data_IF_524822250594
#
_entry.id   IF_524822250594
#
_cell.length_a   1.000
_cell.length_b   1.000
_cell.length_c   1.000
_cell.angle_alpha   90.00
_cell.angle_beta   90.00
_cell.angle_gamma   90.00
#
_symmetry.space_group_name_H-M   'P 1'
#
loop_
_entity.id
_entity.type
_entity.pdbx_description
1 polymer ?
#
# COMPACT_ATOMS: atom_id res chain seq x y z
N UNK A 1 6.87 54.10 2.13
CA UNK A 1 5.48 53.42 1.53
C UNK A 1 5.27 51.90 1.74
N UNK A 2 4.82 51.07 2.36
CA UNK A 2 4.58 49.72 2.58
C UNK A 2 3.52 49.36 1.58
N UNK A 3 3.62 48.49 1.06
CA UNK A 3 2.83 47.54 0.10
C UNK A 3 2.11 46.24 0.71
N UNK A 4 1.59 46.04 1.12
CA UNK A 4 1.06 44.40 1.88
C UNK A 4 0.37 43.62 0.68
N UNK A 5 1.17 42.51 0.42
CA UNK A 5 -0.05 41.88 -0.04
C UNK A 5 -0.57 40.71 0.52
N UNK A 6 -2.09 41.31 0.35
CA UNK A 6 -3.29 40.01 0.99
C UNK A 6 -3.27 38.65 0.01
N UNK A 7 -3.12 37.91 0.82
CA UNK A 7 -3.39 36.55 0.45
C UNK A 7 -5.06 36.69 0.04
N UNK A 8 -5.55 35.96 -1.39
CA UNK A 8 -7.17 35.78 -1.27
C UNK A 8 -6.71 34.42 -1.62
N UNK A 9 -7.45 33.51 -0.62
CA UNK A 9 -8.07 32.40 -0.75
C UNK A 9 -8.85 32.64 -2.15
N UNK A 10 -8.59 31.14 -2.99
CA UNK A 10 -9.25 31.44 -3.85
C UNK A 10 -9.76 29.21 -3.64
N UNK A 11 -10.82 28.74 -3.22
CA UNK A 11 -11.85 27.51 -3.74
C UNK A 11 -12.37 27.98 -5.00
N UNK A 12 -12.29 26.99 -5.49
CA UNK A 12 -13.15 26.36 -6.50
C UNK A 12 -12.76 25.29 -7.40
N UNK A 13 -13.19 24.22 -6.96
CA UNK A 13 -15.15 24.31 -7.21
C UNK A 13 -15.45 23.06 -8.19
N UNK A 14 -15.95 21.80 -7.98
CA UNK A 14 -16.12 20.74 -8.64
C UNK A 14 -15.82 21.10 -10.51
N UNK A 15 -15.88 19.85 -10.92
CA UNK A 15 -16.27 18.99 -12.29
C UNK A 15 -16.36 17.67 -11.83
N UNK A 16 -17.23 17.08 -11.87
CA UNK A 16 -17.45 15.71 -12.53
C UNK A 16 -17.56 15.57 -13.76
N UNK A 17 -16.44 15.10 -14.01
CA UNK A 17 -16.34 14.54 -16.00
C UNK A 17 -16.52 12.85 -15.61
N UNK A 18 -17.61 11.97 -15.76
CA UNK A 18 -17.70 10.46 -16.46
C UNK A 18 -17.07 10.74 -17.69
N UNK A 19 -16.09 9.48 -18.43
CA UNK A 19 -15.60 9.12 -19.51
C UNK A 19 -15.36 7.46 -18.81
N UNK A 20 -16.50 6.77 -19.32
CA UNK A 20 -16.34 5.53 -19.35
C UNK A 20 -15.30 5.11 -20.93
N UNK A 21 -14.47 4.48 -20.83
CA UNK A 21 -13.56 4.24 -21.27
C UNK A 21 -13.14 2.44 -21.40
N UNK A 22 -14.60 1.79 -21.69
CA UNK A 22 -14.18 0.01 -21.77
C UNK A 22 -13.11 0.04 -22.88
N UNK A 23 -11.71 -0.64 -21.92
CA UNK A 23 -10.90 -1.11 -22.96
C UNK A 23 -9.95 -2.53 -22.50
N UNK A 24 -11.27 -3.23 -22.92
CA UNK A 24 -10.36 -5.11 -23.03
C UNK A 24 -9.40 -5.00 -23.81
N UNK A 25 -8.19 -5.44 -23.37
CA UNK A 25 -7.03 -6.06 -23.93
C UNK A 25 -6.95 -7.25 -23.69
N UNK A 26 -7.76 -8.18 -24.34
CA UNK A 26 -8.26 -9.61 -24.49
C UNK A 26 -6.47 -10.22 -25.01
N UNK A 27 -5.36 -11.00 -24.18
CA UNK A 27 -4.54 -11.85 -24.28
C UNK A 27 -4.89 -13.16 -24.96
N UNK A 28 -4.56 -13.00 -26.36
CA UNK A 28 -5.16 -14.51 -27.17
C UNK A 28 -4.09 -15.41 -26.38
N UNK A 29 -4.35 -16.31 -25.49
CA UNK A 29 -3.82 -17.74 -26.34
C UNK A 29 -4.24 -18.57 -26.99
N UNK A 30 -3.67 -19.22 -27.80
CA UNK A 30 -3.58 -19.83 -29.04
C UNK A 30 -4.00 -21.37 -28.74
N UNK A 31 -5.23 -21.84 -28.81
CA UNK A 31 -5.53 -23.19 -28.97
C UNK A 31 -6.62 -23.77 -29.73
N UNK A 32 -5.89 -24.84 -30.79
CA UNK A 32 -6.79 -25.05 -31.87
C UNK A 32 -7.37 -26.52 -31.41
N UNK A 33 -8.52 -26.69 -32.00
CA UNK A 33 -9.41 -27.72 -32.18
C UNK A 33 -10.54 -28.05 -31.45
N UNK A 34 -11.45 -27.73 -32.15
CA UNK A 34 -12.92 -28.88 -32.60
C UNK A 34 -13.92 -28.66 -31.93
N UNK A 35 -14.68 -27.95 -32.79
CA UNK A 35 -16.27 -28.26 -32.75
C UNK A 35 -17.01 -29.36 -32.14
N UNK A 36 -18.04 -29.15 -31.57
CA UNK A 36 -19.64 -29.47 -31.56
C UNK A 36 -20.76 -29.19 -30.89
N UNK A 37 -21.38 -28.91 -31.25
CA UNK A 37 -23.03 -28.47 -31.19
C UNK A 37 -23.69 -29.17 -29.68
N UNK A 38 -23.76 -28.08 -28.70
CA UNK A 38 -24.42 -29.02 -28.00
C UNK A 38 -24.98 -27.61 -26.68
N UNK A 39 -26.66 -27.12 -27.15
CA UNK A 39 -27.24 -26.39 -26.02
C UNK A 39 -27.84 -27.40 -25.01
N UNK A 40 -27.57 -26.73 -23.43
CA UNK A 40 -27.67 -27.22 -22.79
C UNK A 40 -28.03 -25.87 -21.47
N UNK A 41 -29.29 -25.85 -21.48
CA UNK A 41 -30.24 -24.73 -20.46
C UNK A 41 -29.16 -25.22 -19.28
N UNK A 42 -29.18 -24.22 -18.43
CA UNK A 42 -28.80 -23.90 -16.90
C UNK A 42 -28.80 -24.43 -15.92
N UNK A 43 -28.03 -24.05 -15.09
CA UNK A 43 -28.32 -24.12 -13.68
C UNK A 43 -26.83 -23.11 -12.83
N UNK A 44 -27.28 -22.25 -12.71
CA UNK A 44 -26.48 -21.56 -12.02
C UNK A 44 -26.03 -22.21 -10.48
N UNK A 45 -25.37 -22.91 -10.59
CA UNK A 45 -24.60 -23.29 -9.45
C UNK A 45 -23.40 -22.54 -8.83
N UNK A 46 -23.55 -21.70 -7.94
CA UNK A 46 -22.60 -20.60 -7.05
C UNK A 46 -21.74 -21.40 -6.86
N UNK A 47 -20.62 -21.54 -7.71
CA UNK A 47 -19.41 -21.98 -7.46
C UNK A 47 -18.83 -20.74 -6.23
N UNK A 48 -18.50 -21.28 -5.19
CA UNK A 48 -17.55 -20.36 -4.32
C UNK A 48 -16.35 -20.13 -4.81
N UNK A 49 -16.06 -19.49 -5.86
CA UNK A 49 -14.19 -19.69 -6.41
C UNK A 49 -13.90 -19.20 -5.26
N UNK A 50 -12.79 -19.54 -4.50
CA UNK A 50 -11.74 -18.93 -3.65
C UNK A 50 -11.23 -17.16 -4.28
N UNK A 51 -12.34 -16.37 -4.34
CA UNK A 51 -11.41 -14.89 -4.63
C UNK A 51 -10.29 -14.85 -3.47
N UNK A 52 -9.11 -14.77 -4.13
CA UNK A 52 -8.01 -14.56 -3.49
C UNK A 52 -7.54 -12.62 -3.72
N UNK A 53 -7.68 -12.56 -2.58
CA UNK A 53 -7.45 -10.81 -2.36
C UNK A 53 -6.10 -10.65 -1.72
N UNK A 54 -5.56 -10.16 -2.35
CA UNK A 54 -4.11 -9.32 -2.38
C UNK A 54 -4.19 -7.84 -2.30
N UNK A 55 -3.41 -7.29 -1.03
CA UNK A 55 -3.06 -5.83 -0.80
C UNK A 55 -2.50 -5.34 -2.59
N UNK A 56 -2.98 -3.84 -2.18
CA UNK A 56 -1.75 -2.86 -3.63
C UNK A 56 -0.40 -3.34 -3.42
N UNK A 57 0.07 -2.95 -4.36
CA UNK A 57 1.65 -3.66 -4.38
C UNK A 57 2.38 -2.27 -3.90
N UNK A 58 3.29 -2.80 -3.12
CA UNK A 58 3.63 -1.56 -2.36
C UNK A 58 4.25 -0.34 -2.97
N UNK A 59 4.79 -0.51 -4.46
CA UNK A 59 5.39 0.68 -5.60
C UNK A 59 4.00 1.54 -5.50
N UNK A 60 2.93 1.32 -5.89
CA UNK A 60 2.13 2.09 -5.68
C UNK A 60 1.40 2.81 -4.69
N UNK A 61 2.04 2.76 -3.55
CA UNK A 61 2.43 3.15 -2.23
C UNK A 61 3.15 4.58 -1.96
N UNK A 62 4.47 3.83 -2.61
CA UNK A 62 5.62 4.94 -2.57
C UNK A 62 5.14 6.39 -3.56
N UNK A 63 5.30 7.32 -2.68
CA UNK A 63 5.08 8.56 -3.14
C UNK A 63 6.50 9.81 -3.06
N UNK A 64 7.00 10.08 -4.30
CA UNK A 64 8.58 10.95 -4.14
C UNK A 64 8.00 12.12 -3.23
N UNK A 65 9.02 12.84 -2.55
CA UNK A 65 8.69 13.82 -1.94
C UNK A 65 10.18 14.27 -2.62
N UNK A 66 9.81 16.03 -2.19
CA UNK A 66 11.10 17.07 -2.86
C UNK A 66 12.39 17.08 -1.56
N UNK A 67 13.44 16.58 -2.50
CA UNK A 67 14.87 16.95 -1.89
C UNK A 67 14.92 18.05 -1.54
N UNK A 68 15.17 18.50 0.12
CA UNK A 68 15.48 19.45 0.36
C UNK A 68 16.99 19.35 1.15
N UNK A 69 17.63 18.66 1.70
CA UNK A 69 18.67 18.01 2.04
C UNK A 69 18.36 18.81 3.85
N UNK A 70 19.38 19.50 4.77
CA UNK A 70 19.44 19.72 5.87
C UNK A 70 19.17 19.28 7.02
N UNK A 71 19.45 17.99 6.98
CA UNK A 71 19.23 16.53 7.49
C UNK A 71 17.83 15.83 7.28
N UNK A 72 17.39 16.38 6.22
CA UNK A 72 16.17 15.12 6.07
C UNK A 72 16.06 13.79 6.05
N UNK A 73 15.06 13.50 6.53
CA UNK A 73 15.03 11.62 6.59
C UNK A 73 14.29 11.20 5.97
N UNK A 74 14.91 9.98 5.05
CA UNK A 74 14.71 9.58 3.84
C UNK A 74 14.79 8.00 3.43
N UNK A 75 13.97 7.53 2.90
CA UNK A 75 14.35 6.22 2.23
C UNK A 75 14.55 6.55 0.81
N UNK A 76 15.55 6.08 0.22
CA UNK A 76 16.10 6.37 -1.27
C UNK A 76 15.66 4.83 -2.15
N UNK A 77 14.78 5.63 -3.33
CA UNK A 77 14.43 4.34 -4.01
C UNK A 77 14.69 4.27 -5.39
N UNK A 78 15.17 3.10 -6.28
CA UNK A 78 15.60 3.17 -7.45
C UNK A 78 14.38 3.14 -8.34
N UNK A 79 13.90 3.87 -9.11
CA UNK A 79 12.66 4.04 -10.20
C UNK A 79 12.87 2.55 -10.70
N UNK A 80 13.91 2.16 -12.27
CA UNK A 80 13.91 1.45 -12.82
C UNK A 80 14.07 -0.34 -12.47
N UNK A 81 14.83 -0.52 -11.14
CA UNK A 81 14.94 -1.94 -10.42
C UNK A 81 13.77 -2.48 -9.18
N UNK A 82 13.18 -1.28 -9.09
CA UNK A 82 12.21 -0.38 -7.81
C UNK A 82 12.40 -1.24 -7.06
N UNK A 83 13.79 -0.88 -6.07
CA UNK A 83 14.91 -1.59 -4.95
C UNK A 83 14.90 -0.02 -3.78
N UNK A 84 15.26 -0.69 -3.02
CA UNK A 84 15.84 0.82 -1.67
C UNK A 84 16.95 0.52 -1.54
N UNK A 85 17.64 2.04 -1.27
CA UNK A 85 19.24 1.75 -0.98
C UNK A 85 19.26 0.82 0.63
N UNK A 86 20.42 0.19 0.90
CA UNK A 86 20.33 0.11 2.29
C UNK A 86 22.01 0.10 2.79
N UNK A 87 22.21 0.22 4.05
CA UNK A 87 23.89 0.36 4.39
C UNK A 87 24.77 -0.45 4.20
N UNK A 88 24.14 -1.53 3.57
CA UNK A 88 24.83 -2.59 3.04
C UNK A 88 25.47 -2.47 1.71
N UNK A 89 25.74 -3.52 0.72
CA UNK A 89 26.16 -3.46 -0.43
C UNK A 89 25.13 -4.18 -1.24
N UNK A 90 23.76 -3.97 -0.80
CA UNK A 90 22.98 -4.64 -1.91
C UNK A 90 21.38 -4.19 -1.12
N UNK A 91 20.95 -3.65 -2.35
CA UNK A 91 19.70 -3.07 -2.48
C UNK A 91 18.07 -4.22 -2.11
N UNK A 92 17.53 -4.12 -1.46
CA UNK A 92 16.18 -4.51 -0.84
C UNK A 92 14.53 -4.18 -1.69
N UNK A 93 14.03 -5.03 -1.91
CA UNK A 93 13.23 -4.72 -2.48
C UNK A 93 11.63 -4.22 -1.83
N UNK A 94 11.57 -4.32 -0.49
CA UNK A 94 10.67 -3.80 0.17
C UNK A 94 10.80 -2.31 0.75
N UNK A 95 10.10 -1.72 1.35
CA UNK A 95 10.25 -0.47 2.25
C UNK A 95 10.59 -1.17 4.16
N UNK A 96 10.01 -1.88 4.51
CA UNK A 96 10.27 -2.85 5.68
C UNK A 96 11.56 -3.13 6.04
N UNK A 97 12.06 -2.98 4.73
CA UNK A 97 13.64 -3.75 5.06
C UNK A 97 14.58 -2.81 4.24
N UNK A 98 14.33 -1.58 4.33
CA UNK A 98 14.88 -0.65 3.73
C UNK A 98 15.70 0.47 4.52
N UNK A 99 16.81 0.74 4.82
CA UNK A 99 17.74 1.93 5.96
C UNK A 99 16.98 3.42 5.68
N UNK A 100 16.93 3.68 6.89
CA UNK A 100 16.69 5.35 6.34
C UNK A 100 18.36 6.07 6.44
N UNK A 101 18.15 7.11 5.61
CA UNK A 101 18.98 8.23 5.08
C UNK A 101 18.91 9.30 5.55
N UNK A 102 20.06 9.93 6.33
CA UNK A 102 19.73 11.69 6.34
C UNK A 102 20.74 11.77 5.47
N UNK A 103 20.08 13.32 4.74
CA UNK A 103 20.40 14.03 3.53
C UNK A 103 20.57 15.51 3.96
N UNK A 104 22.07 15.87 3.88
CA UNK A 104 22.36 16.84 4.46
C UNK A 104 23.23 17.70 3.07
N UNK A 105 22.94 19.25 3.01
CA UNK A 105 23.30 19.49 2.02
C UNK A 105 22.11 21.00 1.46
N UNK A 106 22.43 21.81 0.93
CA UNK A 106 21.49 22.42 -0.12
C UNK A 106 21.99 22.57 -1.81
N UNK A 107 23.26 22.54 -2.14
CA UNK A 107 23.84 22.58 -3.45
C UNK A 107 24.39 21.56 -3.55
N UNK A 108 24.90 20.82 -2.94
CA UNK A 108 25.48 19.27 -3.34
C UNK A 108 25.23 18.62 -1.73
N UNK A 109 25.12 17.61 -1.48
CA UNK A 109 24.31 16.64 -1.07
C UNK A 109 25.25 15.28 -0.48
N UNK A 110 25.32 15.13 0.43
CA UNK A 110 25.70 14.18 1.04
C UNK A 110 24.75 13.04 2.03
N UNK A 111 24.76 11.69 1.77
CA UNK A 111 23.94 10.74 2.07
C UNK A 111 24.28 9.57 3.20
N UNK A 112 24.02 9.80 4.74
CA UNK A 112 24.25 8.90 5.87
C UNK A 112 23.34 8.43 6.00
N UNK A 113 23.24 6.66 6.04
CA UNK A 113 22.60 6.08 6.70
C UNK A 113 22.65 6.26 8.28
N UNK A 114 21.58 5.77 8.66
CA UNK A 114 21.37 5.70 10.11
C UNK A 114 21.22 4.92 10.77
N UNK A 115 22.06 4.14 10.45
CA UNK A 115 22.81 2.51 11.21
C UNK A 115 23.79 2.97 11.90
N UNK A 116 23.74 2.03 12.78
CA UNK A 116 24.70 1.88 13.59
C UNK A 116 26.32 2.24 13.05
N UNK A 117 26.37 1.43 11.57
CA UNK A 117 27.84 2.34 11.09
C UNK A 117 27.87 3.15 10.30
N UNK A 118 26.61 4.05 10.51
CA UNK A 118 26.74 5.30 9.79
C UNK A 118 27.53 5.36 8.16
N UNK A 119 27.40 4.63 7.44
CA UNK A 119 27.31 4.05 5.94
C UNK A 119 26.70 5.08 5.14
N UNK A 120 27.92 5.63 3.95
CA UNK A 120 27.81 7.11 3.13
C UNK A 120 27.53 6.08 2.07
N UNK A 121 27.04 6.86 0.86
CA UNK A 121 27.09 6.90 -0.32
C UNK A 121 28.56 7.59 -1.04
N UNK A 122 29.09 6.50 -1.92
CA UNK A 122 30.49 7.25 -2.47
C UNK A 122 30.25 7.15 -4.13
N UNK A 123 30.79 7.71 -4.48
CA UNK A 123 30.79 7.99 -6.37
C UNK A 123 32.48 8.82 -6.56
N UNK A 124 33.29 7.97 -6.86
CA UNK A 124 34.62 8.32 -6.66
C UNK A 124 35.51 7.67 -7.92
N UNK A 125 35.93 8.79 -8.50
CA UNK A 125 37.45 8.16 -9.73
C UNK A 125 38.63 7.51 -9.14
N UNK A 126 38.73 6.34 -8.91
CA UNK A 126 39.56 5.71 -7.75
C UNK A 126 40.43 4.83 -8.08
N UNK A 127 41.65 4.40 -8.17
CA UNK A 127 42.38 3.33 -8.38
C UNK A 127 41.75 1.83 -7.96
N UNK A 128 41.15 1.05 -9.04
CA UNK A 128 41.09 -0.19 -8.53
C UNK A 128 41.60 -1.05 -9.90
N UNK A 129 42.42 -1.64 -9.53
CA UNK A 129 43.08 -2.93 -10.41
C UNK A 129 42.43 -2.77 -11.55
N UNK A 130 42.66 -3.16 -12.77
CA UNK A 130 44.27 -2.57 -13.00
C UNK A 130 44.35 -1.15 -13.26
N UNK A 131 43.12 -0.16 -13.17
CA UNK A 131 43.36 1.26 -13.35
C UNK A 131 42.57 2.23 -12.64
N UNK A 132 42.45 3.34 -13.12
CA UNK A 132 41.51 4.68 -12.51
C UNK A 132 40.42 4.45 -13.33
N UNK A 133 38.96 4.19 -12.13
CA UNK A 133 37.74 4.37 -12.69
C UNK A 133 36.75 4.45 -11.67
N UNK A 134 35.66 5.17 -12.48
CA UNK A 134 34.17 5.40 -11.54
C UNK A 134 34.09 3.87 -10.50
N UNK A 135 33.92 4.55 -9.34
CA UNK A 135 33.41 3.55 -8.57
C UNK A 135 32.22 4.14 -7.78
N UNK A 136 31.59 2.93 -7.82
CA UNK A 136 30.02 3.57 -6.62
C UNK A 136 29.83 2.29 -5.69
N UNK A 137 30.11 2.79 -4.43
CA UNK A 137 29.53 1.75 -3.19
C UNK A 137 28.80 2.83 -1.90
N UNK A 138 28.36 1.63 -1.31
CA UNK A 138 28.25 2.20 0.20
C UNK A 138 28.96 1.56 1.42
N UNK A 139 29.11 2.22 1.79
CA UNK A 139 30.74 1.99 3.09
C UNK A 139 30.81 2.68 4.07
N UNK A 140 30.99 2.33 5.29
CA UNK A 140 31.16 2.86 7.02
C UNK A 140 32.94 3.41 6.99
N UNK A 141 33.27 3.55 6.13
CA UNK A 141 35.14 4.06 6.00
C UNK A 141 34.69 5.45 6.68
N UNK A 142 35.01 5.46 7.84
CA UNK A 142 35.30 7.17 8.05
C UNK A 142 36.63 7.93 7.93
N UNK A 143 37.46 7.00 7.65
CA UNK A 143 38.42 7.89 6.97
C UNK A 143 37.87 8.71 5.85
N UNK A 144 37.21 8.40 4.97
CA UNK A 144 37.01 9.05 3.79
C UNK A 144 35.47 9.97 4.48
N UNK A 145 35.47 11.25 3.28
CA UNK A 145 34.22 12.17 3.45
C UNK A 145 33.50 11.46 2.47
N UNK A 146 32.16 11.39 2.96
CA UNK A 146 31.17 11.32 1.93
C UNK A 146 31.58 12.13 0.57
N UNK A 147 30.93 11.30 -0.46
CA UNK A 147 30.76 11.81 -1.60
C UNK A 147 29.53 12.87 -1.62
N UNK A 148 30.30 14.59 -1.79
CA UNK A 148 28.96 15.73 -2.40
C UNK A 148 28.77 15.30 -3.95
N UNK A 149 27.11 14.81 -3.81
CA UNK A 149 26.56 14.69 -5.20
C UNK A 149 26.09 15.88 -5.32
N UNK A 150 26.37 16.71 -7.55
CA UNK A 150 25.19 17.51 -7.26
C UNK A 150 24.27 16.46 -8.01
N UNK A 151 23.09 17.13 -7.50
CA UNK A 151 21.82 16.48 -7.98
C UNK A 151 21.39 17.12 -9.09
N UNK A 152 20.55 16.25 -10.31
CA UNK A 152 20.14 16.60 -11.53
C UNK A 152 18.60 15.81 -11.14
N UNK A 153 17.77 16.81 -12.11
CA UNK A 153 16.05 16.32 -12.30
C UNK A 153 16.59 14.79 -13.18
N UNK A 154 15.74 13.89 -12.39
CA UNK A 154 15.47 12.34 -13.47
C UNK A 154 14.90 12.76 -14.54
N UNK A 155 14.68 11.17 -15.42
CA UNK A 155 13.98 10.89 -16.57
C UNK A 155 12.67 10.99 -16.18
N UNK A 156 12.43 9.92 -15.27
CA UNK A 156 10.90 10.21 -14.49
C UNK A 156 10.53 11.41 -13.59
N UNK A 157 9.23 11.57 -13.66
CA UNK A 157 8.98 12.71 -13.01
C UNK A 157 9.07 12.55 -11.41
N UNK A 158 9.47 13.58 -10.69
CA UNK A 158 9.71 13.92 -9.06
C UNK A 158 10.74 12.95 -8.81
N UNK A 159 11.77 12.72 -9.65
CA UNK A 159 13.37 11.73 -9.81
C UNK A 159 13.95 12.60 -9.85
N UNK A 160 15.49 11.81 -9.32
CA UNK A 160 16.63 12.19 -9.03
C UNK A 160 17.88 11.45 -9.71
N UNK A 161 18.73 12.53 -9.96
CA UNK A 161 20.14 12.31 -10.46
C UNK A 161 20.96 12.67 -9.44
N UNK A 162 21.78 11.36 -8.96
CA UNK A 162 23.25 11.30 -7.81
C UNK A 162 24.06 11.53 -8.84
N UNK A 163 24.94 12.75 -9.20
CA UNK A 163 26.10 12.66 -10.04
C UNK A 163 27.63 13.10 -9.50
N UNK A 164 28.49 12.91 -9.90
CA UNK A 164 29.51 14.03 -9.40
C UNK A 164 30.05 14.10 -11.05
N UNK A 165 30.74 15.03 -10.73
CA UNK A 165 31.76 15.86 -11.84
C UNK A 165 33.05 15.80 -11.84
N UNK A 166 33.94 15.23 -12.48
CA UNK A 166 35.19 15.36 -12.37
C UNK A 166 36.21 15.65 -13.63
N UNK A 167 37.03 16.19 -13.91
CA UNK A 167 38.00 17.07 -15.04
C UNK A 167 38.77 15.94 -14.52
N UNK A 168 38.99 14.53 -16.03
CA UNK A 168 40.23 13.58 -15.46
C UNK A 168 41.07 14.67 -17.11
N UNK A 169 42.64 14.34 -16.78
CA UNK A 169 43.64 14.58 -17.43
C UNK A 169 43.39 13.98 -19.00
N UNK A 170 43.24 12.43 -18.98
CA UNK A 170 43.74 11.99 -20.16
C UNK A 170 42.47 11.66 -20.66
N UNK A 171 41.19 11.46 -20.05
CA UNK A 171 39.71 11.26 -21.21
C UNK A 171 39.02 12.55 -20.56
N UNK A 172 39.48 13.96 -20.54
CA UNK A 172 38.72 14.89 -20.76
C UNK A 172 37.66 15.48 -19.48
N UNK A 173 36.72 15.95 -19.49
CA UNK A 173 35.82 15.73 -18.40
C UNK A 173 34.56 15.12 -18.19
N UNK A 174 33.96 14.57 -17.49
CA UNK A 174 33.59 13.31 -17.14
C UNK A 174 32.17 13.60 -15.73
N UNK A 175 31.09 13.52 -16.39
CA UNK A 175 30.21 13.08 -15.11
C UNK A 175 29.52 11.79 -14.76
N UNK A 176 29.96 10.72 -13.80
CA UNK A 176 29.21 9.86 -13.29
C UNK A 176 27.92 10.33 -12.52
N UNK A 177 27.10 8.62 -12.47
CA UNK A 177 25.86 8.59 -12.38
C UNK A 177 25.78 7.61 -10.75
N UNK A 178 25.34 7.73 -9.88
CA UNK A 178 25.15 6.43 -8.98
C UNK A 178 24.37 5.89 -9.73
N UNK A 179 24.47 4.60 -9.47
CA UNK A 179 23.23 3.67 -10.14
C UNK A 179 23.08 2.19 -9.64
N UNK A 180 22.29 1.67 -9.81
CA UNK A 180 22.05 -0.17 -9.43
C UNK A 180 22.23 -0.94 -10.66
N UNK A 181 23.00 -1.98 -10.34
CA UNK A 181 22.67 -3.09 -11.42
C UNK A 181 22.87 -4.04 -10.94
N UNK A 182 21.40 -5.14 -11.49
CA UNK A 182 20.87 -6.14 -10.44
C UNK A 182 20.51 -5.68 -9.01
N UNK A 183 21.71 -6.03 -8.25
CA UNK A 183 21.52 -5.84 -6.31
C UNK A 183 22.59 -4.74 -6.08
N UNK A 184 23.51 -4.58 -7.31
CA UNK A 184 25.06 -3.80 -6.83
C UNK A 184 25.10 -2.17 -7.21
N UNK A 185 25.70 -1.53 -6.28
CA UNK A 185 25.76 -0.02 -6.47
C UNK A 185 26.99 -0.26 -7.84
N UNK A 186 26.52 1.08 -8.54
CA UNK A 186 27.49 0.89 -9.76
C UNK A 186 27.71 2.18 -10.21
N UNK A 187 28.81 2.91 -10.88
CA UNK A 187 29.36 4.25 -11.47
C UNK A 187 28.63 3.98 -13.10
N UNK A 188 27.96 4.81 -13.35
CA UNK A 188 27.41 4.76 -14.65
C UNK A 188 27.86 6.20 -15.68
N UNK A 189 28.40 6.28 -17.02
CA UNK A 189 28.46 7.24 -17.46
C UNK A 189 27.86 7.97 -18.14
N UNK A 190 26.55 7.08 -18.77
CA UNK A 190 25.53 7.47 -19.38
C UNK A 190 23.94 8.03 -18.48
N UNK A 191 23.30 8.95 -18.79
CA UNK A 191 22.21 9.31 -18.09
C UNK A 191 21.10 8.38 -18.57
N UNK A 192 20.35 7.25 -17.97
CA UNK A 192 19.62 6.62 -18.10
C UNK A 192 18.64 6.33 -17.05
N UNK A 193 17.07 5.54 -17.13
CA UNK A 193 16.49 5.68 -15.45
C UNK A 193 16.85 4.83 -14.89
N UNK A 194 17.71 4.10 -14.91
CA UNK A 194 18.77 3.02 -14.42
C UNK A 194 19.26 4.16 -13.31
N UNK A 195 19.52 5.46 -13.92
CA UNK A 195 20.25 6.44 -12.55
C UNK A 195 19.21 7.34 -11.37
N UNK A 196 17.80 7.29 -12.34
CA UNK A 196 16.49 7.79 -11.20
C UNK A 196 16.18 7.21 -9.77
N UNK A 197 16.27 8.29 -9.03
CA UNK A 197 16.25 8.04 -7.80
C UNK A 197 14.58 8.65 -7.25
N UNK A 198 14.00 7.91 -6.13
CA UNK A 198 12.91 8.79 -5.65
C UNK A 198 13.74 8.66 -4.11
N UNK A 199 13.21 9.84 -3.45
CA UNK A 199 13.08 10.18 -2.24
C UNK A 199 11.92 9.99 -1.49
N UNK A 200 11.78 8.80 -0.56
CA UNK A 200 10.77 8.68 -0.25
C UNK A 200 10.54 9.15 1.55
N UNK A 201 9.48 9.60 1.73
CA UNK A 201 8.97 9.80 3.52
C UNK A 201 8.91 9.10 3.96
N UNK A 202 9.74 8.62 5.66
CA UNK A 202 9.55 7.68 6.41
C UNK A 202 8.40 7.12 7.04
N UNK A 203 7.13 7.85 6.66
CA UNK A 203 6.39 7.77 7.39
C UNK A 203 5.35 6.44 6.36
N UNK A 204 6.30 6.39 5.41
CA UNK A 204 4.88 6.14 4.14
C UNK A 204 5.20 4.39 5.10
N UNK A 205 6.53 4.11 5.32
CA UNK A 205 6.61 2.76 6.22
C UNK A 205 5.53 2.37 6.85
N UNK A 206 5.10 3.18 7.51
CA UNK A 206 4.18 2.96 8.73
C UNK A 206 2.94 2.82 8.35
N UNK A 207 2.55 3.82 6.98
CA UNK A 207 1.34 3.76 7.04
C UNK A 207 0.82 2.25 6.07
N UNK A 208 2.06 1.99 4.88
CA UNK A 208 1.85 0.77 4.45
C UNK A 208 1.85 0.06 4.93
N UNK A 209 2.54 -0.22 6.30
CA UNK A 209 2.41 -1.63 7.22
C UNK A 209 0.89 -1.56 7.99
N UNK A 210 0.39 -0.57 8.44
CA UNK A 210 -1.14 -0.40 9.33
C UNK A 210 -1.92 -1.12 7.67
N UNK A 211 -1.76 -0.52 6.29
CA UNK A 211 -2.71 -0.90 5.25
C UNK A 211 -2.69 -1.99 4.96
N UNK A 212 -1.22 -2.78 4.78
CA UNK A 212 -1.72 -4.41 4.87
C UNK A 212 -2.11 -5.32 5.73
N UNK A 213 -1.42 -4.61 6.94
CA UNK A 213 -1.85 -5.31 8.66
C UNK A 213 -3.71 -5.35 8.21
N UNK A 214 -4.23 -3.87 7.77
CA UNK A 214 -5.59 -4.28 8.00
C UNK A 214 -6.24 -5.30 7.00
N UNK A 215 -5.95 -4.89 5.41
CA UNK A 215 -6.26 -5.69 4.95
C UNK A 215 -5.96 -7.39 5.04
N UNK A 216 -4.70 -7.52 5.11
CA UNK A 216 -5.07 -9.10 5.67
C UNK A 216 -6.23 -9.39 6.80
N UNK A 217 -6.35 -8.58 8.15
CA UNK A 217 -7.06 -8.98 8.68
C UNK A 217 -8.48 -9.15 8.57
N UNK A 218 -8.92 -8.01 7.35
CA UNK A 218 -10.01 -8.01 6.48
C UNK A 218 -10.23 -9.56 5.59
N UNK A 219 -9.26 -10.09 4.88
CA UNK A 219 -9.33 -11.18 4.48
C UNK A 219 -9.30 -12.61 5.20
N UNK A 220 -8.56 -12.21 6.32
CA UNK A 220 -9.15 -13.41 7.57
C UNK A 220 -10.40 -13.58 7.91
N UNK A 221 -11.31 -12.21 8.13
CA UNK A 221 -12.53 -12.64 8.55
C UNK A 221 -13.73 -13.43 7.66
N UNK A 222 -13.11 -13.01 6.31
CA UNK A 222 -14.00 -13.98 4.71
C UNK A 222 -13.88 -15.34 5.02
N UNK A 223 -12.74 -15.79 6.17
CA UNK A 223 -13.00 -17.14 6.11
C UNK A 223 -13.16 -17.44 7.66
N UNK A 224 -13.79 -16.75 8.50
CA UNK A 224 -14.52 -16.90 9.58
C UNK A 224 -15.76 -17.82 9.59
N UNK A 225 -15.77 -19.14 10.15
CA UNK A 225 -16.98 -19.66 10.22
C UNK A 225 -18.03 -19.16 10.34
N UNK A 226 -18.16 -18.58 11.65
CA UNK A 226 -19.41 -17.59 12.05
C UNK A 226 -19.82 -16.80 11.44
N UNK A 227 -19.25 -16.38 10.18
CA UNK A 227 -19.79 -15.37 9.13
C UNK A 227 -20.20 -15.84 8.06
N UNK A 228 -20.74 -17.50 8.10
CA UNK A 228 -20.84 -17.67 6.96
C UNK A 228 -22.78 -17.22 6.71
N UNK A 229 -23.14 -17.07 7.55
CA UNK A 229 -24.87 -16.79 7.72
C UNK A 229 -24.95 -15.35 7.59
N UNK A 230 -23.74 -14.81 7.36
CA UNK A 230 -23.67 -13.00 7.44
C UNK A 230 -23.67 -12.19 5.74
N UNK A 231 -24.78 -12.47 5.02
CA UNK A 231 -23.63 -12.26 3.24
C UNK A 231 -23.80 -10.73 2.99
N UNK A 232 -24.58 -9.93 4.20
CA UNK A 232 -24.07 -8.51 4.38
C UNK A 232 -22.96 -7.84 4.39
N UNK A 233 -22.13 -8.63 6.11
CA UNK A 233 -21.13 -8.57 5.90
C UNK A 233 -20.07 -9.15 5.49
N UNK A 234 -20.19 -10.41 4.74
CA UNK A 234 -19.32 -11.02 4.30
C UNK A 234 -19.08 -9.46 2.60
N UNK A 235 -20.28 -9.41 2.10
CA UNK A 235 -20.29 -8.72 0.90
C UNK A 235 -19.39 -7.40 1.24
N UNK A 236 -19.68 -7.09 2.96
CA UNK A 236 -18.81 -5.41 3.05
C UNK A 236 -17.81 -5.59 2.84
N UNK A 237 -17.04 -6.70 3.80
CA UNK A 237 -15.61 -7.17 3.61
C UNK A 237 -15.06 -7.12 2.19
N UNK A 238 -15.86 -8.27 1.13
CA UNK A 238 -15.63 -8.50 -0.26
C UNK A 238 -15.54 -7.23 -0.83
N UNK A 239 -16.07 -5.88 -0.97
CA UNK A 239 -16.00 -4.92 -1.67
C UNK A 239 -15.23 -4.26 -1.05
N UNK A 240 -15.03 -3.73 0.83
CA UNK A 240 -13.45 -3.23 0.98
C UNK A 240 -12.20 -3.48 0.71
N UNK A 241 -12.20 -4.97 0.73
CA UNK A 241 -11.00 -5.56 -0.17
C UNK A 241 -10.69 -5.12 -1.74
N UNK A 242 -12.05 -5.40 -2.42
CA UNK A 242 -11.91 -4.79 -3.73
C UNK A 242 -11.58 -3.17 -4.23
N UNK A 243 -12.27 -3.05 -3.14
CA UNK A 243 -11.64 -1.30 -3.31
C UNK A 243 -10.12 -0.91 -3.31
N UNK A 244 -9.97 -1.30 -1.74
CA UNK A 244 -8.56 -0.51 -1.19
C UNK A 244 -7.57 -1.66 -1.89
N UNK A 245 -7.44 -2.55 -2.84
CA UNK A 245 -6.65 -3.26 -3.51
C UNK A 245 -6.02 -2.33 -4.45
N UNK A 246 -6.54 -1.26 -4.86
CA UNK A 246 -6.13 -0.24 -5.83
C UNK A 246 -5.68 0.69 -5.11
N UNK A 247 -5.95 0.95 -4.11
CA UNK A 247 -5.26 2.30 -3.14
C UNK A 247 -4.22 2.22 -3.32
N UNK A 248 -3.15 3.76 -2.90
CA UNK A 248 -2.08 4.70 -3.00
C UNK A 248 -1.74 4.89 -1.88
N UNK A 249 -0.73 5.75 -2.17
CA UNK A 249 -0.57 6.74 -0.66
C UNK A 249 -1.47 8.11 -0.36
N UNK A 250 -2.36 8.37 -1.80
CA UNK A 250 -2.82 9.60 -1.43
C UNK A 250 -4.07 8.87 -0.75
N UNK A 251 -4.56 8.14 -0.95
CA UNK A 251 -5.81 7.30 -0.71
C UNK A 251 -5.64 7.18 0.37
N UNK A 252 -4.75 6.05 1.12
CA UNK A 252 -4.21 5.87 2.64
C UNK A 252 -5.02 5.49 3.51
N UNK A 253 -5.19 7.47 4.03
CA UNK A 253 -6.30 7.47 4.93
C UNK A 253 -7.38 7.41 4.67
N UNK A 254 -8.72 7.06 3.40
CA UNK A 254 -9.50 6.47 3.35
C UNK A 254 -9.54 5.08 3.43
N UNK A 255 -8.76 4.37 2.76
CA UNK A 255 -8.91 3.05 2.42
C UNK A 255 -8.64 2.41 3.82
N UNK A 256 -7.21 3.37 5.03
CA UNK A 256 -6.88 2.39 6.33
C UNK A 256 -8.73 2.63 7.05
N UNK A 257 -8.93 3.77 6.89
CA UNK A 257 -10.29 4.01 7.60
C UNK A 257 -11.37 3.13 7.28
N UNK A 258 -12.09 2.67 5.74
CA UNK A 258 -12.41 1.70 5.30
C UNK A 258 -12.23 0.62 5.93
N UNK A 259 -11.25 0.15 5.75
CA UNK A 259 -10.62 -1.20 6.35
C UNK A 259 -11.01 -1.65 7.86
N UNK A 260 -10.37 -0.49 8.69
CA UNK A 260 -11.20 -0.19 10.23
C UNK A 260 -12.33 -0.49 10.31
N UNK A 261 -13.53 0.54 9.38
CA UNK A 261 -14.82 0.51 9.66
C UNK A 261 -15.59 -1.04 9.32
N UNK A 262 -14.95 -1.62 8.58
CA UNK A 262 -15.22 -2.90 7.81
C UNK A 262 -15.35 -3.81 9.29
N UNK A 263 -14.20 -3.85 9.24
CA UNK A 263 -13.24 -4.90 10.37
C UNK A 263 -13.93 -5.23 11.99
N UNK A 264 -14.47 -3.54 12.12
CA UNK A 264 -14.99 -3.17 13.53
C UNK A 264 -16.34 -3.83 13.43
N UNK A 265 -17.15 -4.14 12.26
CA UNK A 265 -18.35 -4.31 11.88
C UNK A 265 -18.58 -5.87 11.44
N UNK A 266 -17.34 -6.49 11.34
CA UNK A 266 -17.21 -7.95 11.01
C UNK A 266 -17.32 -8.70 12.55
N UNK A 267 -16.03 -7.79 13.35
CA UNK A 267 -15.91 -8.08 14.73
C UNK A 267 -17.55 -8.11 15.36
N UNK A 268 -17.70 -6.94 15.54
CA UNK A 268 -18.77 -7.17 16.00
C UNK A 268 -20.33 -8.02 15.94
N UNK A 269 -20.36 -8.21 14.79
CA UNK A 269 -21.15 -9.24 14.13
C UNK A 269 -20.61 -10.66 14.90
N UNK A 270 -19.50 -11.34 14.72
CA UNK A 270 -18.67 -12.46 15.42
C UNK A 270 -19.62 -12.02 16.58
N UNK A 271 -18.97 -11.20 17.59
CA UNK A 271 -19.32 -10.89 18.97
C UNK A 271 -21.12 -11.46 19.02
N UNK A 272 -21.90 -10.23 18.50
CA UNK A 272 -23.56 -10.51 18.91
C UNK A 272 -23.54 -12.13 18.57
N UNK A 273 -22.98 -12.72 17.71
CA UNK A 273 -23.37 -14.30 17.18
C UNK A 273 -22.97 -15.05 18.01
N UNK A 274 -21.94 -14.83 18.87
CA UNK A 274 -21.34 -15.80 20.29
C UNK A 274 -22.31 -15.43 21.41
N UNK A 275 -22.76 -14.22 21.87
CA UNK A 275 -23.67 -13.63 22.36
C UNK A 275 -25.20 -13.87 22.34
N UNK A 276 -25.45 -15.07 21.38
CA UNK A 276 -26.75 -15.46 20.67
C UNK A 276 -27.56 -14.06 20.73
N UNK A 277 -26.95 -12.91 20.15
CA UNK A 277 -28.07 -12.25 20.06
C UNK A 277 -27.94 -11.99 18.74
N UNK A 278 -28.81 -12.03 18.01
CA UNK A 278 -29.29 -12.08 16.32
C UNK A 278 -29.72 -10.41 16.35
N UNK A 279 -29.00 -9.88 15.40
CA UNK A 279 -29.73 -8.18 14.64
C UNK A 279 -31.19 -8.86 13.78
N UNK A 280 -32.65 -8.38 14.97
CA UNK A 280 -33.37 -9.00 14.26
C UNK A 280 -34.03 -8.45 12.61
N UNK A 281 -33.61 -7.42 12.51
CA UNK A 281 -33.51 -6.67 11.22
C UNK A 281 -33.73 -7.37 9.91
N UNK A 282 -33.30 -8.47 9.78
CA UNK A 282 -33.20 -9.14 7.96
C UNK A 282 -33.72 -10.58 8.29
N UNK A 283 -34.11 -11.08 9.67
CA UNK A 283 -34.82 -12.40 9.72
C UNK A 283 -36.21 -12.60 9.71
N UNK A 284 -36.94 -11.71 9.80
CA UNK A 284 -38.13 -11.06 10.36
C UNK A 284 -39.42 -11.62 8.93
N UNK A 285 -38.70 -11.89 7.83
CA UNK A 285 -39.32 -11.35 6.38
C UNK A 285 -40.87 -12.50 6.07
N UNK A 286 -39.77 -14.10 6.68
CA UNK A 286 -41.06 -14.92 6.31
C UNK A 286 -41.55 -15.96 7.76
N UNK A 287 -41.69 -15.59 9.04
CA UNK A 287 -41.11 -16.61 9.95
C UNK A 287 -42.34 -15.65 11.19
N UNK A 288 -43.71 -15.33 11.31
CA UNK A 288 -44.40 -15.24 12.87
C UNK A 288 -43.88 -15.72 14.34
N UNK A 289 -43.72 -14.55 14.82
CA UNK A 289 -43.37 -15.12 16.76
C UNK A 289 -44.84 -15.55 16.99
N UNK A 290 -44.49 -17.05 17.34
CA UNK A 290 -45.48 -17.69 18.44
C UNK A 290 -45.57 -17.39 19.71
N UNK A 291 -44.63 -17.11 20.29
CA UNK A 291 -44.71 -16.77 21.55
C UNK A 291 -43.48 -15.81 22.08
N UNK A 292 -43.18 -15.41 22.95
CA UNK A 292 -42.24 -14.45 23.72
C UNK A 292 -42.44 -14.99 25.23
N UNK A 293 -40.64 -14.92 25.79
CA UNK A 293 -40.32 -15.34 26.85
C UNK A 293 -39.40 -14.38 27.23
N UNK A 294 -39.71 -13.78 28.43
CA UNK A 294 -38.33 -13.14 29.69
C UNK A 294 -37.21 -14.00 29.35
N UNK A 295 -36.22 -13.57 29.73
CA UNK A 295 -34.50 -14.08 30.36
C UNK A 295 -34.98 -15.43 31.40
N UNK A 296 -35.87 -15.11 32.22
CA UNK A 296 -35.94 -16.08 33.24
C UNK A 296 -37.12 -17.09 33.27
N UNK A 297 -37.43 -16.76 31.19
CA UNK A 297 -38.68 -18.80 31.31
C UNK A 297 -40.16 -17.80 31.14
N UNK A 298 -40.45 -16.46 31.98
CA UNK A 298 -41.92 -16.21 32.46
C UNK A 298 -42.13 -15.89 30.64
N UNK A 299 -43.25 -16.40 30.32
CA UNK A 299 -44.17 -15.70 29.05
C UNK A 299 -44.52 -14.26 29.19
N UNK A 300 -44.15 -14.09 28.06
CA UNK A 300 -44.96 -12.34 27.51
C UNK A 300 -45.77 -12.44 26.42
N UNK A 301 -47.08 -11.15 26.78
CA UNK A 301 -47.64 -10.87 25.77
C UNK A 301 -47.06 -9.89 24.35
N UNK A 302 -46.24 -9.23 25.15
CA UNK A 302 -44.97 -8.29 24.03
C UNK A 302 -44.08 -8.84 24.40
N UNK A 303 -42.83 -8.04 23.33
CA UNK A 303 -41.57 -7.74 23.70
C UNK A 303 -41.28 -6.71 24.49
N UNK A 304 -40.44 -7.43 25.96
CA UNK A 304 -40.31 -6.13 26.74
C UNK A 304 -38.82 -5.37 26.52
N UNK A 305 -38.16 -4.31 27.18
CA UNK A 305 -36.94 -3.69 27.32
C UNK A 305 -36.08 -5.03 28.21
N UNK A 306 -35.22 -5.10 27.43
CA UNK A 306 -34.31 -5.98 27.87
C UNK A 306 -34.18 -7.53 27.59
N UNK A 307 -33.75 -8.55 27.69
CA UNK A 307 -33.47 -9.33 26.71
C UNK A 307 -34.48 -10.57 26.60
N UNK A 308 -35.31 -10.61 25.21
CA UNK A 308 -36.54 -11.66 25.35
C UNK A 308 -36.35 -12.76 24.08
N UNK A 309 -36.41 -14.00 24.85
CA UNK A 309 -36.55 -15.14 24.05
C UNK A 309 -38.28 -15.46 23.17
N UNK A 310 -37.71 -15.18 22.03
CA UNK A 310 -38.88 -15.81 20.85
C UNK A 310 -39.05 -16.91 20.32
N UNK A 311 -39.63 -17.61 20.33
CA UNK A 311 -40.56 -19.40 19.40
C UNK A 311 -40.40 -18.05 18.31
N UNK A 312 -40.27 -19.24 16.70
CA UNK A 312 -40.73 -18.85 15.40
C UNK A 312 -41.78 -19.44 15.10
N UNK A 313 -42.47 -19.54 13.98
CA UNK A 313 -43.56 -20.13 13.45
C UNK A 313 -42.74 -21.17 12.77
N UNK A 314 -41.77 -21.64 12.55
CA UNK A 314 -40.94 -22.28 11.58
C UNK A 314 -39.45 -23.32 12.61
N UNK A 315 -40.69 -22.82 14.28
CA UNK A 315 -39.72 -23.77 15.27
C UNK A 315 -38.36 -23.20 15.80
N UNK A 316 -37.89 -22.62 14.96
CA UNK A 316 -36.73 -21.49 15.66
C UNK A 316 -37.00 -20.42 16.74
N UNK A 317 -35.95 -20.95 18.35
CA UNK A 317 -35.50 -20.28 19.18
C UNK A 317 -34.78 -18.94 18.93
N UNK A 318 -35.22 -17.55 19.21
CA UNK A 318 -34.28 -16.54 18.87
C UNK A 318 -34.26 -15.67 20.46
N UNK A 319 -33.36 -15.06 20.57
CA UNK A 319 -32.87 -14.49 21.40
C UNK A 319 -32.92 -12.55 20.52
N UNK A 320 -34.15 -11.95 21.55
CA UNK A 320 -34.14 -10.57 20.98
C UNK A 320 -33.52 -9.63 22.44
N UNK A 321 -32.62 -8.87 21.90
CA UNK A 321 -32.72 -7.35 22.53
C UNK A 321 -33.56 -6.16 22.55
N UNK A 322 -34.35 -5.72 23.53
CA UNK A 322 -34.91 -4.94 23.14
C UNK A 322 -34.76 -3.34 23.79
N UNK A 323 -33.89 -2.53 22.95
CA UNK A 323 -33.35 -1.29 23.92
C UNK A 323 -34.31 -0.02 24.68
#
# INVERSE_FOLDING_TARGET
MKKIYTLANMAKGMMLAALLAVGTTALAQNVSGNTENGTVEGTENGSNENETFAPAAESSWLQPVKLVGNGQKAYIYNVATKTFITGKTATVKNIKDADVWTINGDKTYSFTCDNESKDRLFLEYTYIFPGLQWHAEVSSNDKRKATNFTIEEGSTENSYKLTKYKKITLNGPQTAYFSVSGEKYVASLEPSIDNDWYIISTDQKEVYAEYTSLFTEAANLLKNEKLNDQESVLGAIKTALQETAKGTFDTSSSDINTLKTTIAAAKKAIEDITNGISNTSDNLKDAEITSIYSANGTRKAQLTKGINIVKMSNGAVKKILVK
#
